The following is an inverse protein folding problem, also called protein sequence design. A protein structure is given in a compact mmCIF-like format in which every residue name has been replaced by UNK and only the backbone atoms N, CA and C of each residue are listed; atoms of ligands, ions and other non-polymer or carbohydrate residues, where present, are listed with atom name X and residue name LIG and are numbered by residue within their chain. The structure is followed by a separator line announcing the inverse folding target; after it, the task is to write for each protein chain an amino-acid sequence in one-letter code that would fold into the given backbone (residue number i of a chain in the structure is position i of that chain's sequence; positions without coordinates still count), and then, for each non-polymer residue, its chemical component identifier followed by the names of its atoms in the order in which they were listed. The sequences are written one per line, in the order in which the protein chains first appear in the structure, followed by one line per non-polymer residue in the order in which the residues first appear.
data_IF_596962403224
#
_entry.id   IF_596962403224
#
_cell.length_a   1.000
_cell.length_b   1.000
_cell.length_c   1.000
_cell.angle_alpha   90.00
_cell.angle_beta   90.00
_cell.angle_gamma   90.00
#
_symmetry.space_group_name_H-M   'P 1'
#
loop_
_entity.id
_entity.type
_entity.pdbx_description
1 polymer ?
#
# COMPACT_ATOMS: atom_id res chain seq x y z
N UNK A 1 -24.05 7.87 8.70
CA UNK A 1 -23.22 7.02 7.88
C UNK A 1 -21.98 6.70 7.79
N UNK A 2 -22.05 5.23 8.19
CA UNK A 2 -20.57 4.35 8.16
C UNK A 2 -19.64 4.69 6.39
N UNK A 3 -18.55 5.51 7.02
CA UNK A 3 -17.71 5.56 6.03
C UNK A 3 -16.34 5.15 6.17
N UNK A 4 -16.14 3.90 5.10
CA UNK A 4 -14.75 3.57 5.55
C UNK A 4 -13.36 4.72 5.12
N UNK A 5 -12.58 4.35 5.59
CA UNK A 5 -11.20 5.28 5.28
C UNK A 5 -10.04 4.57 5.87
N UNK A 6 -9.57 4.31 4.04
CA UNK A 6 -8.33 3.45 3.91
C UNK A 6 -6.82 4.16 3.89
N UNK A 7 -6.06 4.25 5.27
CA UNK A 7 -5.06 4.60 4.71
C UNK A 7 -4.38 3.93 4.37
N UNK A 8 -3.61 4.49 3.37
CA UNK A 8 -2.53 3.55 2.27
C UNK A 8 -1.36 4.25 2.13
N UNK A 9 -0.71 4.59 3.35
CA UNK A 9 1.03 4.87 3.89
C UNK A 9 1.79 3.37 3.78
N UNK A 10 3.10 3.97 4.27
CA UNK A 10 4.60 3.72 4.59
C UNK A 10 4.71 2.80 3.49
N UNK A 11 6.14 2.16 3.48
CA UNK A 11 6.98 1.55 2.52
C UNK A 11 6.74 -0.13 2.56
N UNK A 12 7.10 -0.43 3.66
CA UNK A 12 7.06 -1.75 4.15
C UNK A 12 8.55 -2.11 3.52
N UNK A 13 9.44 -1.44 3.92
CA UNK A 13 10.53 -2.03 3.26
C UNK A 13 11.41 -3.63 3.97
N UNK A 14 10.72 -3.76 5.04
CA UNK A 14 11.30 -5.33 5.85
C UNK A 14 10.93 -6.37 5.29
N UNK A 15 10.13 -6.26 3.78
CA UNK A 15 9.23 -7.54 3.16
C UNK A 15 9.90 -6.88 1.94
N UNK A 16 11.55 -6.37 1.86
CA UNK A 16 12.08 -6.42 0.54
C UNK A 16 12.85 -7.77 -0.01
N UNK A 17 12.77 -8.97 -0.77
CA UNK A 17 12.83 -7.63 -2.45
C UNK A 17 11.20 -7.36 -3.01
N UNK A 18 10.41 -7.73 -2.55
CA UNK A 18 9.09 -7.43 -2.97
C UNK A 18 8.27 -6.59 -2.51
N UNK A 19 8.60 -6.09 -1.23
CA UNK A 19 8.20 -4.64 -1.06
C UNK A 19 9.01 -3.45 -1.23
N UNK A 20 8.85 -2.51 -2.02
CA UNK A 20 9.37 -1.04 -2.59
C UNK A 20 9.04 0.22 -2.67
N UNK A 21 9.68 1.17 -2.64
CA UNK A 21 9.43 2.02 -2.84
C UNK A 21 7.73 2.50 -3.77
N UNK A 22 8.44 2.16 -5.04
CA UNK A 22 7.55 1.96 -5.67
C UNK A 22 6.19 1.62 -5.87
N UNK A 23 6.30 0.17 -5.03
CA UNK A 23 5.11 -0.68 -5.22
C UNK A 23 5.52 -1.21 -3.69
N UNK A 24 4.51 -0.39 -2.46
CA UNK A 24 5.14 -1.00 -1.46
C UNK A 24 3.67 -2.36 -1.04
N UNK A 25 4.25 -2.47 0.05
CA UNK A 25 3.10 -3.64 0.14
C UNK A 25 1.58 -3.54 0.21
N UNK A 26 0.85 -2.53 0.75
CA UNK A 26 -0.06 -2.58 0.63
C UNK A 26 -1.18 -2.92 -0.65
N UNK A 27 0.27 -2.71 -1.79
CA UNK A 27 0.24 -2.82 -3.32
C UNK A 27 0.13 -4.49 -3.92
N UNK A 28 0.57 -5.35 -2.65
CA UNK A 28 1.08 -6.62 -2.74
C UNK A 28 0.08 -7.57 -2.92
N UNK A 29 0.11 -8.92 -3.65
CA UNK A 29 -0.68 -9.78 -2.99
C UNK A 29 0.20 -10.61 -2.24
N UNK A 30 -0.09 -10.50 -0.93
CA UNK A 30 0.71 -11.19 0.01
C UNK A 30 0.06 -12.20 0.70
N UNK A 31 -1.00 -12.43 1.03
CA UNK A 31 -1.81 -13.46 1.56
C UNK A 31 -3.08 -14.38 0.76
N UNK A 32 -2.82 -14.25 -0.67
CA UNK A 32 -3.92 -14.72 -1.84
C UNK A 32 -3.55 -13.49 -3.02
N UNK A 33 -4.67 -13.85 -3.94
CA UNK A 33 -4.72 -13.30 -5.23
C UNK A 33 -4.41 -11.58 -5.33
N UNK A 34 -5.26 -11.35 -4.61
CA UNK A 34 -5.40 -9.53 -4.53
C UNK A 34 -4.84 -9.06 -3.67
N UNK A 35 -4.24 -7.49 -3.99
CA UNK A 35 -3.61 -6.82 -2.98
C UNK A 35 -3.95 -6.62 -1.82
N UNK A 36 -3.44 -6.42 -0.37
CA UNK A 36 -4.08 -5.89 0.89
C UNK A 36 -4.91 -4.78 0.25
N UNK A 37 -4.39 -4.09 -0.09
CA UNK A 37 -5.70 -2.68 -0.65
C UNK A 37 -6.99 -3.56 -0.77
N UNK A 38 -6.90 -4.35 -1.82
CA UNK A 38 -8.21 -4.98 -2.45
C UNK A 38 -8.48 -5.93 -1.76
N UNK A 39 -7.93 -6.56 -1.03
CA UNK A 39 -8.50 -7.32 0.85
C UNK A 39 -8.84 -6.37 1.47
N UNK A 40 -8.73 -5.82 1.91
CA UNK A 40 -9.41 -4.37 2.98
C UNK A 40 -10.79 -3.86 2.67
N UNK A 41 -9.99 -3.03 1.24
CA UNK A 41 -11.76 -3.13 0.80
C UNK A 41 -12.80 -3.95 0.18
N UNK A 42 -12.28 -5.09 0.26
CA UNK A 42 -13.36 -6.16 -0.52
C UNK A 42 -14.20 -6.92 0.80
N UNK A 43 -13.28 -7.11 2.50
CA UNK A 43 -13.37 -7.42 3.70
C UNK A 43 -14.53 -6.57 3.90
N UNK A 44 -15.47 -5.36 3.38
CA UNK A 44 -16.19 -4.55 3.99
C UNK A 44 -17.62 -4.78 3.52
N UNK A 45 -17.38 -5.92 2.19
CA UNK A 45 -18.74 -6.16 1.23
C UNK A 45 -19.56 -6.20 1.86
N UNK A 46 -19.93 -7.32 3.27
CA UNK A 46 -20.85 -7.78 4.20
C UNK A 46 -21.62 -6.29 4.88
N UNK A 47 -20.93 -5.03 4.74
CA UNK A 47 -21.36 -4.44 5.43
C UNK A 47 -22.15 -2.90 4.93
N UNK A 48 -23.20 -1.93 5.22
CA UNK A 48 -23.79 -1.07 4.09
C UNK A 48 -23.06 0.00 4.80
N UNK A 49 -21.92 0.67 3.93
CA UNK A 49 -21.46 1.87 4.13
C UNK A 49 -21.17 2.42 2.98
N UNK A 50 -21.01 3.67 2.68
CA UNK A 50 -20.31 4.71 1.77
C UNK A 50 -19.35 4.23 1.16
N UNK A 51 -19.26 4.81 -0.18
CA UNK A 51 -17.85 4.00 -1.36
C UNK A 51 -16.81 4.74 -0.24
N UNK A 52 -15.47 3.99 -0.07
CA UNK A 52 -14.49 4.51 0.89
C UNK A 52 -14.09 5.97 0.47
N UNK A 53 -13.11 6.34 1.25
CA UNK A 53 -12.57 7.67 1.26
C UNK A 53 -11.08 6.70 1.57
N UNK A 54 -9.78 7.07 0.50
CA UNK A 54 -8.58 6.60 0.40
C UNK A 54 -7.85 7.77 0.47
N UNK A 55 -6.52 7.39 1.83
CA UNK A 55 -5.37 8.66 1.65
C UNK A 55 -4.21 7.83 1.33
N UNK A 56 -3.89 8.34 0.14
CA UNK A 56 -2.84 7.61 0.33
C UNK A 56 -1.53 8.92 -0.57
N UNK A 57 0.10 8.78 -0.64
CA UNK A 57 0.89 9.79 -1.03
C UNK A 57 0.59 9.60 -2.60
N UNK A 58 1.11 10.76 -2.92
CA UNK A 58 0.62 11.54 -4.40
C UNK A 58 1.61 10.54 -5.58
N UNK A 59 2.68 9.86 -5.19
CA UNK A 59 3.59 9.01 -6.28
C UNK A 59 2.53 7.43 -6.34
N UNK A 60 1.71 7.44 -5.40
CA UNK A 60 1.29 6.09 -5.47
C UNK A 60 -0.42 5.97 -6.16
N UNK A 61 -1.23 7.22 -6.23
CA UNK A 61 -2.79 8.10 -6.82
C UNK A 61 -2.96 6.37 -8.26
N UNK A 62 -2.07 6.31 -8.93
CA UNK A 62 -2.30 5.35 -9.83
C UNK A 62 -2.91 4.21 -9.66
N UNK A 63 -1.71 3.50 -8.98
CA UNK A 63 -1.75 2.34 -8.02
C UNK A 63 -2.60 2.05 -7.29
N UNK A 64 -3.58 3.03 -6.73
CA UNK A 64 -4.46 3.25 -6.00
C UNK A 64 -5.95 2.79 -6.48
N UNK A 65 -6.09 4.16 -7.46
CA UNK A 65 -7.28 3.84 -8.47
C UNK A 65 -7.25 2.60 -9.33
N UNK A 66 -6.07 2.20 -9.79
CA UNK A 66 -6.31 0.96 -10.69
C UNK A 66 -6.59 -0.06 -9.91
N UNK A 67 -6.41 -0.63 -8.95
CA UNK A 67 -6.45 -1.69 -8.02
C UNK A 67 -8.05 -1.39 -7.10
N UNK A 68 -8.55 -0.37 -7.00
CA UNK A 68 -10.10 -0.26 -6.75
C UNK A 68 -10.94 -0.28 -7.86
N UNK A 69 -10.09 0.17 -9.09
CA UNK A 69 -11.30 -0.41 -10.81
C UNK A 69 -11.00 -1.18 -10.14
N UNK A 70 -9.98 -2.19 -10.62
CA UNK A 70 -9.79 -3.82 -11.22
C UNK A 70 -11.19 -4.30 -10.14
N UNK A 71 -11.40 -3.94 -8.55
CA UNK A 71 -12.68 -4.39 -7.89
C UNK A 71 -13.42 -3.87 -7.89
N UNK A 72 -14.06 -3.14 -9.04
CA UNK A 72 -15.52 -2.32 -9.17
C UNK A 72 -15.57 -1.58 -7.49
N UNK A 73 -14.77 -1.53 -6.80
CA UNK A 73 -15.12 -0.26 -5.79
C UNK A 73 -14.62 0.61 -5.69
N UNK A 74 -15.44 1.96 -6.39
CA UNK A 74 -14.79 3.51 -6.74
C UNK A 74 -14.29 3.72 -5.32
N UNK A 75 -13.84 4.89 -5.00
CA UNK A 75 -13.52 5.37 -3.74
C UNK A 75 -14.60 6.89 -3.83
N UNK A 76 -14.87 7.47 -3.18
CA UNK A 76 -15.30 8.77 -2.87
C UNK A 76 -14.78 10.17 -2.71
N UNK A 77 -13.79 9.65 -2.42
CA UNK A 77 -12.15 10.53 -2.58
C UNK A 77 -11.07 9.83 -2.86
N UNK A 78 -10.37 10.29 -3.38
CA UNK A 78 -8.61 9.74 -3.49
C UNK A 78 -7.83 11.05 -2.99
N UNK A 79 -7.65 11.18 -1.39
CA UNK A 79 -6.88 12.09 -1.20
C UNK A 79 -5.32 11.80 -1.11
N UNK A 80 -4.87 12.67 -1.56
CA UNK A 80 -3.39 12.58 -1.95
C UNK A 80 -2.53 13.68 -1.36
N UNK A 81 -1.39 12.73 -0.48
CA UNK A 81 -0.80 13.45 0.61
C UNK A 81 0.44 13.84 0.01
N UNK A 82 1.25 14.87 -0.53
CA UNK A 82 2.29 15.70 -0.55
C UNK A 82 3.63 14.97 -0.31
N UNK A 83 3.52 14.80 1.20
CA UNK A 83 4.51 14.05 1.93
C UNK A 83 3.72 13.33 3.02
N UNK A 84 4.25 12.10 3.21
CA UNK A 84 2.96 11.25 4.62
C UNK A 84 3.50 12.49 6.21
N UNK A 85 2.46 12.11 6.48
CA UNK A 85 2.48 13.06 7.96
C UNK A 85 2.28 12.16 9.26
N UNK A 86 2.05 10.61 8.98
CA UNK A 86 1.47 9.81 10.17
C UNK A 86 0.41 9.95 9.83
N UNK A 87 -0.68 9.00 10.92
CA UNK A 87 -2.10 8.59 10.96
C UNK A 87 -3.25 9.97 10.75
N UNK A 88 -2.44 11.26 12.72
CA UNK A 88 -3.66 11.92 12.32
C UNK A 88 -3.66 12.92 11.46
N UNK A 89 -3.29 13.74 11.03
CA UNK A 89 -3.15 14.19 10.15
C UNK A 89 -3.92 13.45 8.48
N UNK A 90 -3.46 12.62 8.65
CA UNK A 90 -4.52 11.32 7.18
C UNK A 90 -5.56 11.37 7.82
N UNK A 91 -6.10 10.99 8.74
CA UNK A 91 -7.43 10.91 9.18
C UNK A 91 -8.26 12.00 9.45
N UNK A 92 -7.65 13.15 10.15
CA UNK A 92 -8.22 14.62 9.78
C UNK A 92 -8.83 15.10 8.37
N UNK A 93 -7.04 14.68 7.44
CA UNK A 93 -7.88 14.79 5.79
C UNK A 93 -9.84 14.45 5.76
N UNK A 94 -9.64 12.72 5.79
CA UNK A 94 -11.12 12.18 5.33
C UNK A 94 -12.37 12.26 6.66
N UNK A 95 -11.62 13.01 7.71
CA UNK A 95 -12.88 13.43 8.42
C UNK A 95 -13.64 14.88 7.98
N UNK A 96 -12.56 15.83 7.37
CA UNK A 96 -13.12 17.13 6.83
C UNK A 96 -14.00 16.74 5.60
N UNK A 97 -13.79 15.99 4.94
CA UNK A 97 -13.99 15.40 3.42
C UNK A 97 -15.33 14.55 3.85
N UNK A 98 -15.89 13.72 5.17
CA UNK A 98 -16.78 12.93 5.68
C UNK A 98 -18.01 14.26 6.05
N UNK A 99 -17.46 15.05 6.46
CA UNK A 99 -18.48 16.28 7.39
C UNK A 99 -18.78 16.65 6.60
N UNK A 100 -18.05 16.99 5.20
CA UNK A 100 -18.64 17.94 4.28
C UNK A 100 -19.98 17.22 3.56
N UNK A 101 -19.79 15.87 3.77
CA UNK A 101 -21.27 14.90 2.81
C UNK A 101 -22.39 14.73 4.06
N UNK A 102 -21.78 14.07 5.35
CA UNK A 102 -22.68 13.85 6.12
C UNK A 102 -21.85 14.28 7.57
N UNK A 103 -22.62 15.39 8.62
CA UNK A 103 -22.00 15.87 9.86
C UNK A 103 -22.01 14.48 10.66
N UNK A 104 -22.92 13.39 10.75
CA UNK A 104 -22.95 12.64 11.65
C UNK A 104 -22.49 11.51 11.00
N UNK A 105 -21.78 11.58 10.21
CA UNK A 105 -20.72 10.12 9.66
C UNK A 105 -19.70 10.11 10.70
N UNK A 106 -19.72 8.28 10.85
CA UNK A 106 -18.69 7.61 11.15
C UNK A 106 -17.70 7.03 10.17
N UNK A 107 -16.24 7.05 11.11
CA UNK A 107 -15.23 6.67 10.26
C UNK A 107 -14.87 5.02 10.65
N UNK A 108 -14.64 4.48 9.74
CA UNK A 108 -14.07 3.20 10.05
C UNK A 108 -12.60 3.37 9.15
N UNK A 109 -11.66 4.02 10.36
CA UNK A 109 -10.21 4.08 9.75
C UNK A 109 -9.83 2.47 9.75
N UNK A 110 -9.25 2.35 8.44
CA UNK A 110 -8.42 0.76 8.32
C UNK A 110 -7.55 1.12 7.48
N UNK A 111 -5.91 0.65 8.26
CA UNK A 111 -4.20 0.50 7.26
C UNK A 111 -4.72 -0.35 5.94
N UNK A 112 -4.39 0.25 4.52
CA UNK A 112 -4.10 -0.54 3.72
C UNK A 112 -3.56 -2.15 3.90
N UNK A 113 -2.64 -1.94 4.98
CA UNK A 113 -1.35 -3.05 4.69
C UNK A 113 -2.01 -4.27 5.96
N UNK A 114 -3.21 -4.36 6.75
CA UNK A 114 -2.95 -5.47 7.34
C UNK A 114 -3.99 -6.60 7.24
N UNK A 115 -3.58 -7.58 7.74
CA UNK A 115 -4.00 -8.98 6.82
C UNK A 115 -5.21 -9.09 8.34
N UNK A 116 -6.73 -10.07 8.19
CA UNK A 116 -7.37 -10.21 9.38
C UNK A 116 -7.61 -12.14 8.31
N UNK A 117 -7.48 -12.89 9.31
CA UNK A 117 -7.66 -13.96 8.97
C UNK A 117 -9.06 -14.54 8.97
N UNK A 118 -9.84 -13.79 9.84
CA UNK A 118 -11.28 -13.94 10.18
C UNK A 118 -12.50 -12.95 9.93
N UNK A 119 -12.48 -12.67 8.62
CA UNK A 119 -13.55 -11.13 8.28
C UNK A 119 -14.47 -11.59 8.80
N UNK A 120 -15.21 -13.00 9.06
CA UNK A 120 -16.57 -12.79 9.84
C UNK A 120 -16.41 -11.96 11.71
N UNK A 121 -15.14 -12.51 12.01
CA UNK A 121 -15.32 -11.93 14.05
C UNK A 121 -14.79 -10.67 13.42
N UNK A 122 -14.01 -10.56 12.38
CA UNK A 122 -14.17 -8.41 12.41
C UNK A 122 -15.16 -7.78 11.95
N UNK A 123 -15.87 -7.94 11.21
CA UNK A 123 -17.31 -7.44 11.01
C UNK A 123 -18.50 -7.42 11.97
N UNK A 124 -18.52 -8.89 12.89
CA UNK A 124 -18.89 -8.55 14.25
C UNK A 124 -18.48 -7.23 15.34
N UNK A 125 -16.80 -7.89 15.31
CA UNK A 125 -16.33 -6.29 16.04
C UNK A 125 -16.62 -4.93 15.92
N UNK A 126 -16.75 -4.62 14.38
CA UNK A 126 -16.91 -3.49 13.45
C UNK A 126 -18.61 -3.03 14.42
N UNK A 127 -19.36 -3.93 14.01
CA UNK A 127 -20.79 -4.02 14.57
C UNK A 127 -21.06 -3.53 15.95
N UNK A 128 -20.29 -3.94 16.68
CA UNK A 128 -20.28 -4.04 18.21
C UNK A 128 -19.71 -2.24 18.96
N UNK A 129 -18.60 -1.98 17.83
CA UNK A 129 -18.26 -0.37 18.01
C UNK A 129 -18.92 0.30 17.33
N UNK A 130 -19.98 0.48 17.14
CA UNK A 130 -20.86 1.36 16.03
C UNK A 130 -21.50 2.22 17.48
N UNK A 131 -22.00 1.35 18.40
CA UNK A 131 -22.64 2.11 19.41
C UNK A 131 -21.91 2.88 20.11
N UNK A 132 -20.70 2.88 20.31
CA UNK A 132 -19.79 3.16 20.98
C UNK A 132 -19.17 4.91 20.28
N UNK A 133 -19.11 4.62 18.86
CA UNK A 133 -18.61 5.61 17.95
C UNK A 133 -19.78 6.94 17.95
N UNK A 134 -20.85 6.07 18.30
CA UNK A 134 -22.49 7.03 17.73
C UNK A 134 -22.70 7.62 19.48
N UNK A 135 -22.05 7.43 20.17
CA UNK A 135 -22.08 8.11 21.29
C UNK A 135 -21.16 9.29 21.83
N UNK A 136 -20.32 9.19 20.84
CA UNK A 136 -19.59 10.29 20.65
C UNK A 136 -17.74 9.61 21.40
N UNK A 137 -17.70 8.03 21.68
CA UNK A 137 -16.27 7.58 22.24
C UNK A 137 -15.95 7.37 21.01
N UNK A 138 -14.28 7.70 20.50
CA UNK A 138 -13.06 7.05 19.90
C UNK A 138 -12.95 5.81 20.29
N UNK A 139 -13.62 5.08 19.45
CA UNK A 139 -13.62 3.41 19.68
C UNK A 139 -12.40 3.20 18.57
N UNK A 140 -11.24 2.30 19.67
CA UNK A 140 -10.16 1.35 18.72
C UNK A 140 -10.64 -0.13 19.06
N UNK A 141 -10.05 -1.06 17.95
CA UNK A 141 -9.50 -2.07 18.13
C UNK A 141 -8.72 -3.25 18.32
N UNK A 142 -8.98 -3.59 19.79
CA UNK A 142 -7.72 -4.17 20.97
C UNK A 142 -7.63 -5.43 20.26
N UNK A 143 -6.31 -6.00 19.58
CA UNK A 143 -6.33 -7.27 19.30
C UNK A 143 -5.85 -8.46 20.61
N UNK A 144 -6.52 -9.78 20.48
CA UNK A 144 -6.23 -10.22 21.88
C UNK A 144 -4.79 -10.83 21.39
N UNK A 145 -3.82 -10.82 22.45
CA UNK A 145 -2.47 -11.08 22.30
C UNK A 145 -2.30 -12.83 22.40
N UNK A 146 -1.41 -13.08 21.38
CA UNK A 146 -1.25 -14.17 21.46
C UNK A 146 0.26 -14.94 21.43
N UNK A 147 1.31 -13.97 21.62
CA UNK A 147 2.31 -13.79 22.32
C UNK A 147 2.98 -12.65 22.61
N UNK A 148 3.91 -12.11 24.11
CA UNK A 148 4.52 -10.83 24.00
C UNK A 148 5.37 -10.32 22.93
N UNK A 149 4.73 -9.55 21.99
CA UNK A 149 5.46 -8.89 21.03
C UNK A 149 5.50 -7.54 21.54
N UNK A 150 7.20 -7.12 21.35
CA UNK A 150 7.74 -5.72 21.51
C UNK A 150 7.95 -4.95 20.04
N UNK A 151 7.31 -5.39 19.23
CA UNK A 151 6.90 -4.92 18.00
C UNK A 151 5.23 -3.26 17.75
N UNK A 152 4.62 -4.20 18.71
CA UNK A 152 3.41 -3.55 19.09
C UNK A 152 3.21 -2.71 20.23
N UNK A 153 2.20 -1.63 19.92
CA UNK A 153 1.73 -0.72 21.07
C UNK A 153 0.60 -1.72 21.69
N UNK A 154 0.61 -1.46 23.13
CA UNK A 154 -0.69 -2.55 24.08
C UNK A 154 -1.73 -0.94 24.41
N UNK A 155 -2.61 -1.61 24.33
CA UNK A 155 -4.17 -1.17 25.24
C UNK A 155 -4.48 -1.76 26.17
N UNK A 156 -4.64 -1.07 27.27
CA UNK A 156 -5.09 -1.80 28.53
C UNK A 156 -6.86 -1.49 28.52
N UNK A 157 -7.77 -2.08 28.72
CA UNK A 157 -9.22 -2.39 29.23
C UNK A 157 -9.63 -2.10 30.73
N UNK A 158 -10.09 -1.09 30.40
CA UNK A 158 -10.81 -0.57 31.99
C UNK A 158 -12.12 -1.18 32.04
N UNK A 159 -12.64 -0.10 32.74
CA UNK A 159 -14.44 -0.78 33.02
C UNK A 159 -15.08 -0.92 31.36
N UNK A 160 -16.10 -1.77 31.49
CA UNK A 160 -17.25 -1.56 30.11
C UNK A 160 -18.35 -0.67 30.45
N UNK A 161 -17.89 0.36 29.27
CA UNK A 161 -18.87 1.27 28.83
C UNK A 161 -20.20 1.11 28.58
N UNK A 162 -19.83 0.33 27.52
CA UNK A 162 -21.14 -0.39 26.63
C UNK A 162 -21.03 -1.98 26.70
N UNK A 163 -21.99 -2.60 25.91
CA UNK A 163 -22.00 -4.35 25.64
C UNK A 163 -20.92 -4.36 25.04
N UNK A 164 -19.73 -4.60 25.34
CA UNK A 164 -18.55 -5.31 24.71
C UNK A 164 -17.61 -4.09 24.29
N UNK A 165 -17.81 -3.23 25.21
CA UNK A 165 -17.01 -2.21 24.47
C UNK A 165 -16.19 -1.97 25.97
N UNK A 166 -14.90 -1.60 26.39
CA UNK A 166 -14.26 -1.44 27.28
C UNK A 166 -13.63 -0.08 27.19
N UNK A 167 -13.58 0.37 28.27
CA UNK A 167 -12.81 1.88 28.56
C UNK A 167 -11.17 2.00 27.32
N UNK A 168 -10.68 2.56 27.30
CA UNK A 168 -9.33 2.42 26.59
C UNK A 168 -8.56 3.65 28.43
N UNK A 169 -8.08 2.47 29.29
CA UNK A 169 -7.32 2.82 30.41
C UNK A 169 -6.25 3.25 30.70
N UNK A 170 -5.32 2.63 29.44
CA UNK A 170 -4.07 3.05 29.07
C UNK A 170 -3.25 2.79 27.72
N UNK A 171 -2.33 3.30 27.48
CA UNK A 171 -1.45 2.77 26.43
C UNK A 171 -0.27 3.40 26.11
N UNK A 172 0.67 1.87 25.60
CA UNK A 172 1.77 1.51 25.81
C UNK A 172 2.30 1.10 24.52
N UNK A 173 3.28 1.94 24.20
CA UNK A 173 4.02 1.87 22.76
C UNK A 173 5.34 1.08 23.02
N UNK A 174 5.61 -0.21 22.36
CA UNK A 174 6.77 -1.37 21.96
C UNK A 174 7.41 -1.42 23.51
N UNK A 175 6.90 -1.93 24.39
CA UNK A 175 7.22 -2.28 25.66
C UNK A 175 8.35 -3.23 25.49
N UNK A 176 9.46 -3.39 26.53
CA UNK A 176 10.28 -4.57 26.53
C UNK A 176 9.58 -5.97 26.82
N UNK A 177 10.20 -6.88 26.69
CA UNK A 177 9.92 -8.61 26.70
C UNK A 177 9.11 -8.63 27.78
N UNK A 178 10.06 -7.96 29.16
CA UNK A 178 9.51 -8.55 30.28
C UNK A 178 8.40 -8.27 30.44
N UNK A 179 8.27 -6.55 29.93
CA UNK A 179 6.61 -6.02 30.24
C UNK A 179 5.53 -6.26 29.48
N UNK A 180 5.73 -7.00 28.27
CA UNK A 180 5.03 -7.55 27.42
C UNK A 180 4.26 -8.42 27.47
N UNK A 181 5.56 -9.83 28.32
CA UNK A 181 4.76 -10.68 28.94
C UNK A 181 4.16 -10.94 30.49
N UNK A 182 4.42 -9.89 31.00
CA UNK A 182 3.25 -9.68 32.04
C UNK A 182 2.06 -8.95 31.70
N UNK A 183 2.15 -7.98 30.58
CA UNK A 183 0.61 -8.15 29.97
C UNK A 183 -0.13 -8.71 29.52
N UNK A 184 0.19 -9.67 28.62
CA UNK A 184 -0.23 -10.97 28.49
C UNK A 184 -0.44 -12.16 29.26
N UNK A 185 0.09 -11.84 30.60
CA UNK A 185 -0.20 -12.68 31.60
C UNK A 185 -1.82 -12.10 32.29
N UNK A 186 -1.30 -10.63 32.33
CA UNK A 186 -2.48 -9.82 32.86
C UNK A 186 -3.97 -9.95 32.44
N UNK A 187 -4.08 -10.51 31.25
CA UNK A 187 -5.09 -10.90 30.81
C UNK A 187 -6.33 -9.84 30.00
N UNK A 188 -5.98 -8.23 30.04
CA UNK A 188 -6.55 -7.34 29.86
C UNK A 188 -6.13 -6.09 29.27
N UNK A 189 -5.00 -6.91 28.71
CA UNK A 189 -3.85 -5.78 27.57
C UNK A 189 -4.28 -6.48 26.09
N UNK A 190 -4.55 -5.45 25.13
CA UNK A 190 -4.80 -6.29 23.88
C UNK A 190 -3.41 -4.99 23.05
N UNK A 191 -3.19 -6.18 21.46
CA UNK A 191 -2.66 -4.85 20.73
C UNK A 191 -3.07 -3.60 20.37
N UNK A 192 -2.51 -2.40 20.06
CA UNK A 192 -3.16 -1.83 19.32
C UNK A 192 -3.37 -2.35 18.09
N UNK A 193 -4.70 -2.41 17.43
CA UNK A 193 -4.38 -2.70 15.71
C UNK A 193 -3.93 -0.95 14.99
N UNK A 194 -3.65 -0.30 15.28
CA UNK A 194 -4.45 1.13 14.28
C UNK A 194 -5.54 1.23 13.86
N UNK A 195 -6.83 0.43 13.64
CA UNK A 195 -8.22 0.59 13.24
C UNK A 195 -9.24 1.38 14.28
N UNK A 196 -10.02 2.06 13.83
CA UNK A 196 -10.77 2.81 14.58
C UNK A 196 -11.43 2.99 14.06
N UNK A 197 -13.06 3.40 15.08
CA UNK A 197 -14.08 3.64 14.12
C UNK A 197 -14.64 5.14 15.71
N UNK A 198 -14.80 5.94 14.97
CA UNK A 198 -14.85 7.57 14.81
C UNK A 198 -15.70 8.67 14.47
N UNK A 199 -16.46 9.06 15.03
CA UNK A 199 -17.23 9.88 15.00
C UNK A 199 -16.93 11.16 14.45
N UNK A 200 -16.25 11.45 12.75
CA UNK A 200 -15.97 12.02 12.12
C UNK A 200 -15.30 13.43 12.71
N UNK A 201 -16.78 14.25 13.66
CA UNK A 201 -16.76 15.38 14.41
C UNK A 201 -16.18 15.25 15.69
N UNK A 202 -16.62 14.43 16.61
CA UNK A 202 -15.98 13.85 17.21
C UNK A 202 -14.44 13.79 17.66
N UNK A 203 -13.81 13.01 16.31
CA UNK A 203 -12.40 13.19 15.94
C UNK A 203 -11.69 14.31 15.86
N UNK A 204 -12.48 15.46 15.03
CA UNK A 204 -12.04 16.78 14.43
C UNK A 204 -12.17 17.57 16.42
N UNK A 205 -13.42 17.53 16.88
CA UNK A 205 -12.96 17.99 18.06
C UNK A 205 -12.14 17.69 19.33
N UNK A 206 -11.62 16.00 19.22
CA UNK A 206 -10.83 15.54 20.15
C UNK A 206 -9.08 16.33 18.77
N UNK A 207 -9.20 16.35 17.94
CA UNK A 207 -7.82 16.91 17.74
C UNK A 207 -7.62 18.81 17.58
N UNK A 208 -9.10 19.58 17.51
CA UNK A 208 -9.02 20.79 17.97
C UNK A 208 -8.47 21.09 19.58
N UNK A 209 -8.67 20.12 20.39
CA UNK A 209 -8.44 19.93 21.80
C UNK A 209 -6.81 19.64 22.09
N UNK A 210 -6.27 18.50 21.76
CA UNK A 210 -5.57 18.62 22.30
C UNK A 210 -4.64 18.33 21.14
N UNK A 211 -4.52 18.88 19.98
CA UNK A 211 -3.43 18.97 18.79
C UNK A 211 -3.96 20.58 17.72
N UNK A 212 -3.99 21.64 18.26
CA UNK A 212 -4.94 22.70 18.00
C UNK A 212 -4.56 23.05 16.26
N UNK A 213 -2.84 23.05 16.56
CA UNK A 213 -2.18 23.59 15.32
C UNK A 213 -2.38 22.46 13.87
N UNK A 214 -2.10 21.56 14.41
CA UNK A 214 -2.55 20.58 13.52
C UNK A 214 -3.88 20.15 12.74
N UNK A 215 -4.92 20.51 13.31
CA UNK A 215 -6.39 20.67 13.42
C UNK A 215 -6.51 21.81 12.22
N UNK A 216 -5.97 23.35 12.81
CA UNK A 216 -6.22 24.18 12.25
C UNK A 216 -5.32 24.14 10.66
N UNK A 217 -4.01 23.19 10.32
CA UNK A 217 -3.74 23.36 9.08
C UNK A 217 -4.40 22.19 8.27
N UNK A 218 -4.82 21.23 8.60
CA UNK A 218 -5.45 20.06 8.18
C UNK A 218 -6.78 21.07 7.39
N UNK A 219 -7.54 21.64 7.67
CA UNK A 219 -8.82 22.34 7.80
C UNK A 219 -8.15 23.51 6.62
N UNK A 220 -7.12 24.20 6.87
CA UNK A 220 -6.72 25.04 5.70
C UNK A 220 -6.54 24.37 4.76
N UNK A 221 -5.77 23.20 4.57
CA UNK A 221 -5.33 22.80 3.82
C UNK A 221 -6.51 22.38 2.83
N UNK A 222 -7.53 21.51 3.31
CA UNK A 222 -8.59 21.16 2.36
C UNK A 222 -9.48 21.96 2.15
N UNK A 223 -9.12 23.71 3.05
CA UNK A 223 -10.32 24.21 2.25
C UNK A 223 -9.27 25.17 0.92
N UNK A 224 -8.37 24.91 0.99
CA UNK A 224 -7.53 25.60 -0.45
C UNK A 224 -7.50 24.06 -1.33
N UNK A 225 -8.12 22.72 -1.09
CA UNK A 225 -7.88 21.57 -2.00
C UNK A 225 -8.19 21.59 -3.25
N UNK A 226 -7.41 21.20 -3.98
CA UNK A 226 -7.65 21.23 -5.72
C UNK A 226 -8.47 19.90 -5.93
N UNK A 227 -9.38 20.44 -7.29
CA UNK A 227 -10.33 18.82 -7.69
C UNK A 227 -9.84 18.21 -8.99
N UNK A 228 -9.04 17.07 -9.33
CA UNK A 228 -8.30 16.81 -10.17
C UNK A 228 -9.26 15.20 -10.81
N UNK A 229 -10.51 15.52 -11.50
CA UNK A 229 -11.13 13.92 -11.61
C UNK A 229 -11.42 13.53 -10.10
N UNK A 230 -11.22 12.33 -9.94
CA UNK A 230 -11.04 11.63 -8.70
C UNK A 230 -10.39 11.85 -7.62
N UNK A 231 -9.01 12.56 -7.82
CA UNK A 231 -8.37 13.23 -7.00
C UNK A 231 -8.64 14.41 -5.66
N UNK A 232 -8.49 14.27 -4.59
CA UNK A 232 -8.56 15.70 -4.00
C UNK A 232 -6.93 15.68 -3.74
N UNK A 233 -6.29 16.79 -3.94
CA UNK A 233 -5.40 17.11 -3.07
C UNK A 233 -5.24 18.78 -2.68
N UNK A 234 -4.90 18.12 -1.42
CA UNK A 234 -4.66 19.25 -0.48
C UNK A 234 -3.80 20.39 -0.74
N UNK A 235 -4.02 21.41 -0.18
CA UNK A 235 -2.90 22.74 -0.44
C UNK A 235 -1.63 22.53 0.29
N UNK A 236 -0.48 21.69 -0.90
CA UNK A 236 0.51 21.15 -0.16
C UNK A 236 1.31 22.03 0.84
N UNK A 237 1.96 23.77 0.73
CA UNK A 237 2.55 24.05 2.04
C UNK A 237 1.70 23.92 3.22
N UNK A 238 0.67 23.89 2.92
CA UNK A 238 -0.14 23.65 4.57
C UNK A 238 -0.21 22.38 5.17
N UNK A 239 -0.36 21.84 4.21
CA UNK A 239 0.09 20.17 4.98
C UNK A 239 1.51 19.90 5.28
N UNK A 240 2.26 20.47 4.41
CA UNK A 240 3.64 20.42 4.95
C UNK A 240 4.28 20.85 5.98
N UNK A 241 3.22 22.08 6.25
CA UNK A 241 3.66 22.55 7.84
C UNK A 241 2.93 22.08 8.51
N UNK A 242 2.28 20.80 8.49
CA UNK A 242 1.56 20.38 9.06
C UNK A 242 2.57 19.31 10.39
N UNK A 243 2.52 19.32 11.60
CA UNK A 243 2.97 18.31 12.44
C UNK A 243 2.63 16.60 11.82
N UNK A 244 3.92 16.46 12.16
CA UNK A 244 3.44 15.26 12.15
C UNK A 244 3.83 14.02 13.13
N UNK A 245 2.65 13.36 13.49
CA UNK A 245 2.09 12.70 14.56
C UNK A 245 1.27 11.53 14.26
N UNK A 246 1.14 10.66 14.85
CA UNK A 246 -0.01 9.47 14.71
C UNK A 246 -1.27 9.64 15.82
N UNK A 247 -2.43 9.09 15.41
CA UNK A 247 -3.86 9.44 15.95
C UNK A 247 -3.42 8.83 17.40
N UNK A 248 -2.74 7.84 17.48
CA UNK A 248 -2.31 7.17 18.73
C UNK A 248 -1.75 8.40 20.02
N UNK A 249 -0.78 9.35 19.81
CA UNK A 249 -0.02 10.13 20.24
C UNK A 249 -0.93 11.44 20.67
N UNK A 250 -1.33 11.88 19.22
CA UNK A 250 -2.61 13.19 19.07
C UNK A 250 -3.42 13.27 20.05
N UNK A 251 -3.94 11.78 20.06
CA UNK A 251 -5.47 12.27 20.33
C UNK A 251 -5.31 10.95 21.71
N UNK A 252 -5.09 9.51 21.11
CA UNK A 252 -6.23 8.65 21.80
C UNK A 252 -5.39 8.33 23.54
N UNK A 253 -4.10 8.72 23.51
CA UNK A 253 -3.26 8.60 24.76
C UNK A 253 -4.15 10.33 25.86
N UNK A 254 -4.49 10.67 25.08
CA UNK A 254 -5.35 11.99 26.56
C UNK A 254 -6.01 12.05 25.88
N UNK A 255 -7.58 11.36 25.49
CA UNK A 255 -8.91 11.02 25.26
C UNK A 255 -9.39 10.56 26.60
N UNK A 256 -10.20 11.24 27.14
CA UNK A 256 -11.16 10.62 27.63
C UNK A 256 -12.23 9.77 27.57
N UNK A 257 -12.64 9.63 26.55
CA UNK A 257 -13.42 8.87 25.47
C UNK A 257 -13.17 8.17 24.33
N UNK A 258 -12.06 7.34 25.53
CA UNK A 258 -11.59 6.24 24.37
C UNK A 258 -11.89 5.06 24.42
N UNK A 259 -12.59 4.14 24.02
CA UNK A 259 -12.95 2.81 23.63
C UNK A 259 -12.27 1.66 22.93
N UNK A 260 -12.39 0.89 23.71
CA UNK A 260 -11.99 -0.77 22.96
C UNK A 260 -12.95 -2.05 22.72
N UNK A 261 -12.80 -1.47 21.31
CA UNK A 261 -13.69 -3.30 21.42
C UNK A 261 -12.57 -4.66 21.14
N UNK A 262 -12.27 -5.53 22.12
CA UNK A 262 -11.52 -6.87 21.87
C UNK A 262 -12.24 -7.17 20.56
N UNK A 263 -10.85 -7.56 19.83
CA UNK A 263 -11.03 -8.74 18.44
C UNK A 263 -9.91 -9.83 18.55
N UNK A 264 -10.43 -10.64 18.56
CA UNK A 264 -9.90 -11.89 17.81
C UNK A 264 -10.34 -12.22 15.97
N UNK A 265 -9.42 -12.14 15.24
CA UNK A 265 -9.56 -13.12 13.91
C UNK A 265 -8.60 -12.76 13.00
N UNK A 266 -7.62 -13.54 13.75
CA UNK A 266 -6.04 -14.22 13.06
C UNK A 266 -5.70 -12.45 12.56
N UNK A 267 -5.45 -11.24 13.13
CA UNK A 267 -4.91 -10.12 12.62
C UNK A 267 -3.13 -9.84 12.85
N UNK A 268 -2.62 -9.57 12.03
CA UNK A 268 -1.06 -9.43 11.84
C UNK A 268 -1.13 -7.80 10.61
N UNK A 269 0.03 -6.90 11.33
CA UNK A 269 0.35 -5.96 10.57
C UNK A 269 1.50 -6.24 9.09
N UNK A 270 1.77 -7.39 9.17
CA UNK A 270 2.17 -8.62 7.88
C UNK A 270 3.55 -7.64 7.91
N UNK A 271 4.74 -7.31 9.51
CA UNK A 271 5.61 -6.03 9.42
C UNK A 271 6.73 -6.62 9.10
N UNK A 272 6.77 -8.19 8.84
CA UNK A 272 8.03 -8.91 8.49
C UNK A 272 7.74 -10.47 7.70
N UNK A 273 8.81 -10.91 7.27
CA UNK A 273 8.55 -12.08 6.51
C UNK A 273 8.10 -13.17 7.33
N UNK A 274 8.65 -13.34 9.01
CA UNK A 274 7.96 -13.97 9.86
C UNK A 274 6.72 -14.13 9.76
N UNK A 275 6.38 -13.00 9.94
CA UNK A 275 4.69 -12.59 10.04
C UNK A 275 3.82 -13.41 8.74
N UNK A 276 4.83 -13.65 7.75
CA UNK A 276 3.83 -14.12 6.19
C UNK A 276 3.95 -15.41 6.40
N UNK A 277 4.82 -16.07 7.38
CA UNK A 277 4.96 -17.60 8.00
C UNK A 277 4.02 -17.93 8.75
N UNK A 278 3.55 -16.87 9.74
CA UNK A 278 2.65 -17.46 11.07
C UNK A 278 0.96 -17.20 10.53
N UNK A 279 0.90 -16.32 9.07
CA UNK A 279 -0.50 -16.48 8.42
C UNK A 279 -0.73 -17.37 6.92
N UNK A 280 0.34 -18.11 6.94
CA UNK A 280 0.16 -18.70 5.82
C UNK A 280 -0.14 -20.29 6.37
N UNK A 281 -0.03 -21.25 5.13
CA UNK A 281 -0.76 -21.96 5.24
C UNK A 281 0.50 -23.30 5.25
N UNK A 282 1.11 -24.27 6.92
CA UNK A 282 2.39 -24.32 6.30
C UNK A 282 2.29 -26.07 6.03
N UNK A 283 3.27 -26.74 5.43
CA UNK A 283 3.35 -28.43 5.00
C UNK A 283 3.87 -29.41 5.61
N UNK A 284 3.39 -30.32 5.90
CA UNK A 284 3.99 -31.18 7.13
C UNK A 284 5.38 -31.13 7.32
N UNK A 285 6.22 -30.55 7.11
CA UNK A 285 7.64 -30.05 7.34
C UNK A 285 7.83 -28.83 7.65
N UNK A 286 6.14 -28.04 8.06
CA UNK A 286 6.12 -26.50 8.46
C UNK A 286 6.81 -25.51 7.66
N UNK A 287 7.10 -26.18 6.32
CA UNK A 287 7.47 -24.77 5.36
C UNK A 287 5.79 -24.22 4.87
N UNK A 288 6.10 -22.80 4.22
CA UNK A 288 4.93 -22.01 3.89
C UNK A 288 5.51 -21.75 2.36
N UNK A 289 4.95 -22.56 1.50
CA UNK A 289 5.49 -22.21 0.17
C UNK A 289 4.62 -21.32 -0.85
N UNK A 290 5.01 -20.65 -1.57
CA UNK A 290 4.55 -19.45 -2.87
C UNK A 290 5.42 -19.94 -4.50
N UNK A 291 5.00 -19.58 -5.25
CA UNK A 291 5.46 -20.14 -6.64
C UNK A 291 5.58 -21.81 -6.93
N UNK A 292 7.11 -20.88 -7.48
CA UNK A 292 7.55 -22.56 -8.58
C UNK A 292 8.81 -22.70 -7.38
N UNK A 293 8.54 -24.11 -6.27
CA UNK A 293 9.25 -24.27 -4.83
C UNK A 293 9.46 -25.67 -5.30
N UNK A 294 10.77 -26.00 -5.33
CA UNK A 294 10.85 -27.79 -5.04
C UNK A 294 11.85 -27.34 -3.65
N UNK A 295 11.44 -28.10 -2.79
CA UNK A 295 11.81 -28.14 -1.40
C UNK A 295 12.31 -30.01 -1.10
N UNK A 296 13.24 -30.08 -0.85
CA UNK A 296 13.81 -31.14 -0.42
C UNK A 296 14.59 -31.42 1.27
N UNK A 297 14.66 -32.08 2.24
CA UNK A 297 15.00 -32.30 3.39
C UNK A 297 14.95 -30.66 4.03
N UNK A 298 13.91 -30.23 3.79
CA UNK A 298 14.09 -28.52 4.41
C UNK A 298 12.85 -28.31 5.58
N UNK A 299 12.65 -27.58 6.41
CA UNK A 299 11.78 -27.49 7.28
C UNK A 299 11.56 -25.95 7.76
N UNK A 300 10.39 -26.01 8.18
CA UNK A 300 10.32 -24.96 9.06
C UNK A 300 10.00 -23.19 8.70
N UNK A 301 10.21 -23.31 6.69
CA UNK A 301 10.63 -22.26 6.43
C UNK A 301 9.57 -21.84 5.58
N UNK A 302 9.91 -20.49 4.84
CA UNK A 302 9.26 -19.41 4.25
C UNK A 302 9.71 -19.31 2.92
N UNK A 303 9.38 -20.06 1.46
CA UNK A 303 10.09 -20.03 0.17
C UNK A 303 9.07 -19.69 -0.49
N UNK A 304 9.30 -18.69 -1.73
CA UNK A 304 9.01 -17.74 -1.83
C UNK A 304 9.63 -17.30 -3.65
N UNK A 305 8.86 -17.41 -4.79
CA UNK A 305 9.27 -17.96 -5.95
C UNK A 305 8.18 -17.35 -7.02
N UNK A 306 8.73 -15.58 -7.37
CA UNK A 306 7.61 -14.79 -8.52
C UNK A 306 8.04 -14.84 -9.77
N UNK A 307 9.06 -15.31 -10.35
CA UNK A 307 9.63 -15.86 -11.73
C UNK A 307 10.43 -16.66 -11.99
N UNK A 308 11.55 -17.43 -10.72
CA UNK A 308 12.08 -18.80 -10.96
C UNK A 308 12.40 -19.55 -10.70
N UNK A 309 11.97 -20.90 -10.75
CA UNK A 309 12.31 -22.40 -9.89
C UNK A 309 13.00 -21.63 -8.94
N UNK A 310 12.93 -21.65 -7.65
CA UNK A 310 13.65 -21.92 -6.45
C UNK A 310 13.49 -23.40 -5.42
N UNK A 311 14.56 -23.67 -5.52
CA UNK A 311 14.97 -25.24 -4.58
C UNK A 311 16.16 -24.78 -3.61
N UNK A 312 15.19 -25.58 -2.96
CA UNK A 312 16.45 -25.96 -1.18
C UNK A 312 16.67 -27.55 -0.89
N UNK A 313 17.68 -27.63 -0.20
CA UNK A 313 17.57 -28.91 0.68
C UNK A 313 18.65 -28.97 1.36
N UNK A 314 18.12 -29.81 2.48
CA UNK A 314 19.05 -29.96 3.86
C UNK A 314 18.98 -28.55 4.84
N UNK A 315 17.85 -27.39 4.54
CA UNK A 315 17.98 -26.38 5.43
C UNK A 315 16.65 -26.24 6.04
N UNK A 316 17.05 -25.47 7.41
CA UNK A 316 15.81 -25.54 8.49
C UNK A 316 16.12 -23.88 8.59
N UNK A 317 14.52 -23.51 9.30
CA UNK A 317 14.33 -22.03 9.68
C UNK A 317 14.59 -20.66 8.70
N UNK A 318 14.68 -21.04 7.20
CA UNK A 318 14.83 -19.60 6.63
C UNK A 318 13.93 -19.27 5.87
N UNK A 319 14.26 -18.47 5.53
CA UNK A 319 13.11 -17.35 4.88
C UNK A 319 13.78 -16.98 3.22
N UNK A 320 13.53 -17.81 2.00
CA UNK A 320 14.08 -17.28 1.03
C UNK A 320 13.16 -16.94 0.11
N UNK A 321 13.28 -15.93 -0.61
CA UNK A 321 12.32 -14.68 -1.27
C UNK A 321 12.57 -14.76 -2.78
N UNK A 322 12.62 -15.14 -3.84
CA UNK A 322 13.18 -14.48 -5.07
C UNK A 322 12.47 -13.61 -5.74
N UNK A 323 13.05 -12.69 -6.29
CA UNK A 323 12.18 -11.87 -7.41
C UNK A 323 13.09 -11.91 -9.04
N UNK A 324 12.39 -10.84 -9.74
CA UNK A 324 13.68 -11.24 -11.42
C UNK A 324 14.22 -10.46 -11.06
N UNK A 325 14.67 -9.64 -9.55
CA UNK A 325 16.19 -9.12 -9.93
C UNK A 325 16.89 -8.93 -8.95
N UNK A 326 16.19 -9.70 -7.42
CA UNK A 326 16.93 -10.03 -6.24
C UNK A 326 16.55 -11.35 -5.75
N UNK A 327 17.68 -12.07 -5.05
CA UNK A 327 17.24 -12.97 -3.97
C UNK A 327 17.49 -12.72 -2.42
N UNK A 328 16.34 -13.00 -1.53
CA UNK A 328 16.92 -12.88 -0.26
C UNK A 328 17.27 -14.01 0.38
N UNK A 329 17.90 -14.24 1.15
CA UNK A 329 17.84 -15.48 1.83
C UNK A 329 18.20 -15.09 3.49
N UNK A 330 17.75 -15.08 4.30
CA UNK A 330 17.63 -14.92 5.71
C UNK A 330 17.21 -16.34 6.65
N UNK A 331 17.73 -16.12 8.24
CA UNK A 331 17.52 -16.97 9.01
C UNK A 331 16.07 -15.72 9.24
N UNK A 332 14.97 -16.57 9.89
CA UNK A 332 13.79 -16.51 9.88
C UNK A 332 13.53 -16.03 11.47
N UNK A 333 14.39 -16.13 12.08
CA UNK A 333 14.27 -15.37 13.59
C UNK A 333 15.32 -14.24 13.65
N UNK A 334 15.64 -13.90 12.03
CA UNK A 334 16.53 -12.77 12.17
C UNK A 334 15.94 -11.85 11.02
N UNK A 335 14.98 -11.56 10.25
CA UNK A 335 14.08 -11.11 9.30
C UNK A 335 14.02 -9.62 9.61
N UNK A 336 14.25 -8.82 10.98
CA UNK A 336 14.26 -7.44 10.84
C UNK A 336 15.77 -6.73 10.39
N UNK A 337 16.35 -7.48 10.16
CA UNK A 337 17.63 -6.94 9.11
C UNK A 337 17.72 -6.64 7.93
N UNK A 338 16.85 -7.24 7.63
CA UNK A 338 16.72 -6.99 5.99
C UNK A 338 16.46 -5.23 5.82
N UNK A 339 15.82 -4.48 6.57
CA UNK A 339 16.04 -3.15 7.11
C UNK A 339 17.23 -2.53 6.98
N UNK A 340 18.44 -2.84 6.99
CA UNK A 340 19.93 -2.84 6.98
C UNK A 340 20.27 -3.05 5.73
N UNK A 341 20.38 -4.02 5.23
CA UNK A 341 20.28 -4.53 3.74
C UNK A 341 20.10 -3.31 2.63
N UNK A 342 18.46 -2.77 2.88
CA UNK A 342 17.70 -1.50 2.17
C UNK A 342 18.64 -0.77 2.24
N UNK A 343 19.19 -0.21 3.36
CA UNK A 343 19.49 1.40 3.70
C UNK A 343 20.62 0.99 3.37
N UNK A 344 21.48 -0.25 3.03
CA UNK A 344 22.84 -0.09 2.42
C UNK A 344 22.74 -0.86 0.85
N UNK A 345 21.80 -1.08 -0.03
CA UNK A 345 21.25 -0.86 -1.10
C UNK A 345 20.77 1.10 -1.84
N UNK A 346 20.38 1.09 -0.52
CA UNK A 346 19.97 2.94 -1.18
C UNK A 346 21.36 3.68 -1.04
N UNK A 347 22.41 3.40 0.09
CA UNK A 347 23.71 3.98 -0.01
C UNK A 347 24.85 3.97 -1.22
N UNK A 348 24.07 2.67 -1.61
CA UNK A 348 24.92 2.37 -3.23
C UNK A 348 24.21 2.73 -4.34
N UNK A 349 23.20 3.68 -4.33
CA UNK A 349 22.19 4.13 -5.14
C UNK A 349 22.06 2.56 -6.34
N UNK A 350 21.32 1.47 -5.32
CA UNK A 350 21.10 0.48 -6.18
C UNK A 350 19.82 0.75 -6.55
N UNK A 351 19.01 0.32 -7.61
CA UNK A 351 17.66 0.71 -8.34
C UNK A 351 16.89 -0.45 -7.55
N UNK A 352 17.19 -1.22 -6.99
CA UNK A 352 16.51 -2.63 -6.23
C UNK A 352 15.85 -1.97 -5.17
N UNK A 353 16.70 -1.26 -4.54
CA UNK A 353 15.95 -0.78 -3.30
C UNK A 353 15.06 0.18 -3.77
N UNK A 354 14.44 0.69 -4.41
CA UNK A 354 13.58 1.36 -4.63
C UNK A 354 12.19 1.08 -5.98
N UNK A 355 12.66 0.45 -6.87
CA UNK A 355 12.08 0.11 -8.04
C UNK A 355 12.05 -1.36 -8.56
N UNK A 356 11.25 -2.22 -8.46
CA UNK A 356 10.86 -3.16 -9.62
C UNK A 356 11.27 -2.98 -10.79
N UNK A 357 11.97 -4.48 -11.03
CA UNK A 357 11.86 -4.87 -12.36
C UNK A 357 11.04 -4.21 -13.66
N UNK A 358 9.41 -4.54 -12.63
CA UNK A 358 7.99 -4.11 -13.58
C UNK A 358 7.94 -3.04 -12.89
N UNK A 359 7.47 -1.60 -13.76
CA UNK A 359 7.32 -0.41 -13.24
C UNK A 359 5.42 -0.15 -14.18
N UNK A 360 5.08 -0.13 -12.95
CA UNK A 360 3.09 0.47 -13.78
C UNK A 360 2.81 1.49 -13.54
N UNK A 361 2.62 1.69 -14.47
CA UNK A 361 2.21 3.32 -15.20
C UNK A 361 0.44 3.68 -15.37
N UNK A 362 -0.55 4.53 -15.48
CA UNK A 362 -1.49 4.78 -15.81
C UNK A 362 -1.79 4.26 -17.01
N UNK A 363 -0.88 3.90 -18.07
CA UNK A 363 -1.52 3.19 -19.28
C UNK A 363 -1.12 1.98 -18.88
N UNK A 364 -0.77 1.66 -18.15
CA UNK A 364 -0.46 -0.34 -17.85
C UNK A 364 0.65 -0.35 -17.37
N UNK A 365 2.22 -0.84 -18.18
CA UNK A 365 3.60 -1.38 -17.19
C UNK A 365 4.62 -1.40 -18.57
N UNK A 366 5.79 -1.17 -17.77
CA UNK A 366 6.96 -1.74 -18.66
C UNK A 366 7.53 -2.23 -17.80
N UNK A 367 8.50 -3.21 -18.20
CA UNK A 367 9.59 -4.13 -17.36
C UNK A 367 11.02 -4.15 -18.21
N UNK A 368 12.09 -3.90 -17.52
CA UNK A 368 13.14 -4.22 -18.22
C UNK A 368 13.58 -5.43 -18.56
N UNK A 369 13.68 -6.05 -19.70
CA UNK A 369 14.65 -7.34 -19.56
C UNK A 369 16.32 -7.60 -20.07
N UNK A 370 16.73 -6.34 -20.82
CA UNK A 370 17.92 -6.33 -20.61
C UNK A 370 18.49 -5.01 -20.48
N UNK A 371 19.84 -4.93 -20.13
CA UNK A 371 19.99 -3.34 -20.23
C UNK A 371 21.76 -3.68 -20.13
N UNK A 372 22.57 -3.19 -21.40
CA UNK A 372 23.87 -2.78 -21.42
C UNK A 372 24.51 -1.58 -21.95
N UNK A 373 25.94 -1.70 -21.76
CA UNK A 373 25.94 0.14 -22.09
C UNK A 373 25.65 -0.27 -23.93
N UNK A 374 24.65 1.10 -24.32
CA UNK A 374 24.06 1.26 -25.61
C UNK A 374 23.38 0.88 -25.97
N UNK A 375 22.71 0.09 -24.97
CA UNK A 375 21.41 -0.55 -25.34
C UNK A 375 20.73 -0.64 -23.69
N UNK A 376 19.10 -0.53 -24.36
CA UNK A 376 18.09 -1.76 -23.51
C UNK A 376 16.55 -1.76 -23.96
N UNK A 377 16.44 -3.23 -23.30
CA UNK A 377 14.85 -4.28 -23.85
C UNK A 377 13.91 -3.79 -22.66
N UNK A 378 13.17 -3.47 -23.11
CA UNK A 378 11.70 -3.84 -22.24
C UNK A 378 10.72 -4.04 -23.09
N UNK A 379 9.75 -4.64 -22.41
CA UNK A 379 8.90 -5.27 -22.51
C UNK A 379 7.22 -4.27 -21.98
N UNK A 380 6.70 -3.77 -23.40
CA UNK A 380 5.18 -2.58 -22.89
C UNK A 380 4.54 -3.51 -22.58
N UNK A 381 2.87 -3.27 -21.43
CA UNK A 381 1.94 -3.82 -21.60
C UNK A 381 0.90 -2.29 -22.14
N UNK A 382 0.56 -1.72 -22.92
CA UNK A 382 -0.60 -0.86 -23.18
C UNK A 382 -1.73 -1.31 -22.57
N UNK A 383 -2.81 -0.99 -21.82
CA UNK A 383 -4.43 -1.13 -21.45
C UNK A 383 -5.14 -0.60 -22.23
N UNK A 384 -6.20 -1.48 -22.93
CA UNK A 384 -7.21 -1.10 -23.51
C UNK A 384 -7.49 0.11 -23.61
N UNK A 385 -7.37 1.45 -24.99
CA UNK A 385 -7.70 2.35 -24.73
C UNK A 385 -6.56 3.96 -24.08
N UNK A 386 -5.76 3.12 -23.98
CA UNK A 386 -4.72 3.44 -23.30
C UNK A 386 -3.76 4.22 -23.84
N UNK A 387 -2.82 5.62 -23.79
CA UNK A 387 -1.74 5.82 -24.53
C UNK A 387 -0.52 6.65 -23.91
N UNK A 388 0.30 6.16 -24.59
CA UNK A 388 1.69 6.76 -23.46
C UNK A 388 1.88 8.35 -24.12
N UNK A 389 2.76 9.47 -23.50
CA UNK A 389 2.85 10.28 -23.71
C UNK A 389 3.66 10.61 -25.10
N UNK A 390 2.96 11.93 -25.86
CA UNK A 390 3.54 12.68 -27.14
C UNK A 390 5.19 12.90 -26.71
N UNK A 391 6.32 12.12 -27.15
CA UNK A 391 7.35 12.34 -26.80
C UNK A 391 8.62 12.10 -27.58
N UNK A 392 9.98 13.05 -27.65
CA UNK A 392 11.11 12.90 -28.47
C UNK A 392 12.00 12.10 -27.22
N UNK A 393 12.97 11.51 -27.76
CA UNK A 393 14.54 11.66 -27.33
C UNK A 393 15.30 11.95 -28.15
N UNK A 394 16.91 12.68 -27.27
CA UNK A 394 17.75 13.46 -28.49
C UNK A 394 19.00 12.18 -28.52
N UNK A 395 18.99 11.42 -27.81
CA UNK A 395 20.39 10.35 -27.62
C UNK A 395 19.99 9.19 -28.03
N UNK A 396 18.84 8.83 -28.01
CA UNK A 396 18.63 6.86 -28.28
C UNK A 396 17.44 7.35 -29.35
N UNK A 397 17.31 5.69 -30.16
CA UNK A 397 16.52 5.22 -30.96
C UNK A 397 15.64 4.08 -30.71
N UNK A 398 14.34 3.90 -30.76
CA UNK A 398 13.79 2.92 -30.71
C UNK A 398 13.38 2.16 -31.93
N UNK A 399 13.35 0.55 -31.68
CA UNK A 399 12.65 -0.47 -32.20
C UNK A 399 11.65 -0.94 -31.51
N UNK A 400 10.20 -1.19 -32.29
CA UNK A 400 9.24 -1.38 -31.21
C UNK A 400 8.78 -2.48 -32.57
N UNK A 401 8.37 -3.60 -31.73
CA UNK A 401 7.77 -5.24 -32.20
C UNK A 401 6.71 -5.46 -31.67
N UNK A 402 5.19 -5.17 -32.32
CA UNK A 402 4.24 -5.79 -31.73
C UNK A 402 4.02 -7.50 -31.76
N UNK A 403 4.04 -7.45 -30.18
CA UNK A 403 3.66 -9.26 -29.54
C UNK A 403 2.26 -9.53 -29.50
N UNK A 404 1.33 -9.06 -29.17
CA UNK A 404 -0.19 -8.84 -28.97
C UNK A 404 -0.50 -8.24 -29.57
N UNK A 405 -1.69 -7.85 -30.37
CA UNK A 405 -2.55 -7.27 -30.44
C UNK A 405 -2.24 -5.84 -31.11
N UNK A 406 -3.17 -4.51 -30.85
CA UNK A 406 -2.58 -3.82 -32.28
C UNK A 406 -2.18 -2.65 -31.81
N UNK A 407 -1.08 -1.77 -31.95
CA UNK A 407 -0.53 -0.37 -31.52
C UNK A 407 -1.06 0.65 -32.75
N UNK A 408 -1.58 1.80 -32.34
CA UNK A 408 -1.71 3.23 -33.10
C UNK A 408 -0.47 3.58 -32.68
N UNK A 409 0.74 3.81 -34.10
CA UNK A 409 1.97 4.64 -33.33
C UNK A 409 1.69 5.82 -34.44
N UNK A 410 2.14 7.15 -33.53
CA UNK A 410 2.13 8.01 -34.18
C UNK A 410 4.01 7.79 -34.59
N UNK A 411 4.28 8.45 -35.08
CA UNK A 411 6.23 8.84 -35.96
C UNK A 411 6.10 9.89 -37.03
N UNK A 412 5.97 11.06 -35.87
CA UNK A 412 6.45 12.76 -36.91
C UNK A 412 4.98 12.88 -37.30
N UNK A 413 4.75 13.00 -38.51
CA UNK A 413 3.37 13.12 -38.75
C UNK A 413 2.46 11.95 -39.36
N UNK A 414 3.06 10.78 -39.17
CA UNK A 414 2.84 9.94 -39.56
C UNK A 414 1.60 8.87 -38.43
N UNK A 415 0.71 8.80 -39.09
CA UNK A 415 -0.15 7.79 -37.84
C UNK A 415 -0.49 6.65 -38.50
N UNK A 416 -0.13 5.62 -38.02
CA UNK A 416 -0.26 4.06 -38.35
C UNK A 416 -0.51 3.31 -37.79
N UNK A 417 -1.33 1.71 -37.94
CA UNK A 417 -1.26 0.68 -37.14
C UNK A 417 -0.47 -0.31 -37.50
N UNK A 418 0.15 -0.74 -36.25
CA UNK A 418 0.73 -2.16 -36.52
C UNK A 418 0.09 -3.27 -35.63
N UNK A 419 0.22 -4.36 -36.13
CA UNK A 419 -0.12 -5.65 -35.69
C UNK A 419 0.57 -6.61 -35.21
N UNK A 420 0.55 -7.46 -34.86
CA UNK A 420 1.29 -8.88 -34.33
C UNK A 420 2.02 -9.18 -35.62
N UNK A 421 3.21 -9.57 -34.66
CA UNK A 421 5.07 -9.80 -35.64
C UNK A 421 5.03 -8.60 -36.57
N UNK A 422 4.28 -7.38 -36.53
CA UNK A 422 4.94 -6.06 -37.18
C UNK A 422 5.47 -5.39 -35.95
N UNK A 423 6.43 -4.35 -36.58
CA UNK A 423 7.33 -3.59 -36.27
C UNK A 423 7.40 -2.46 -36.59
N UNK A 424 8.29 -1.15 -36.14
CA UNK A 424 8.74 0.13 -36.78
C UNK A 424 9.69 0.56 -35.89
N UNK A 425 10.62 1.40 -36.58
CA UNK A 425 11.79 1.89 -36.26
C UNK A 425 11.49 3.83 -35.72
N UNK A 426 12.05 3.77 -34.70
CA UNK A 426 11.83 5.20 -34.41
C UNK A 426 12.92 6.09 -33.82
N UNK A 427 13.68 7.08 -35.05
CA UNK A 427 14.39 7.72 -35.19
C UNK A 427 14.50 8.43 -34.13
N UNK A 428 16.07 8.88 -33.79
CA UNK A 428 16.62 9.97 -33.03
C UNK A 428 15.84 11.46 -33.69
N UNK A 429 15.59 11.41 -32.27
CA UNK A 429 14.97 12.93 -32.25
C UNK A 429 13.69 13.47 -33.06
N UNK A 430 12.70 11.91 -33.73
CA UNK A 430 11.64 12.05 -33.78
C UNK A 430 10.07 11.79 -32.86
N UNK A 431 9.18 12.93 -32.93
CA UNK A 431 7.99 12.84 -32.08
C UNK A 431 7.81 11.43 -32.44
N UNK A 432 6.94 11.01 -30.86
CA UNK A 432 6.31 9.71 -30.78
C UNK A 432 5.00 9.26 -30.22
N UNK A 433 4.70 8.50 -30.19
CA UNK A 433 3.29 8.00 -29.32
C UNK A 433 3.27 6.80 -29.53
N UNK A 434 2.65 6.01 -28.60
CA UNK A 434 2.47 4.30 -28.54
C UNK A 434 1.15 4.77 -28.16
N UNK A 435 -0.58 3.85 -28.49
CA UNK A 435 -1.56 3.99 -28.16
C UNK A 435 -1.58 2.35 -28.17
N UNK A 436 -3.34 2.01 -27.77
CA UNK A 436 -3.92 0.79 -27.55
C UNK A 436 -5.00 0.82 -27.94
N UNK A 437 -5.57 1.09 -29.51
CA UNK A 437 -7.12 1.31 -29.65
C UNK A 437 -7.78 -0.11 -29.35
N UNK A 438 -7.31 -0.98 -29.04
CA UNK A 438 -8.25 -2.49 -29.19
C UNK A 438 -8.78 -2.37 -28.17
N UNK A 439 -9.85 -3.75 -27.39
CA UNK A 439 -10.35 -4.31 -26.71
C UNK A 439 -9.52 -4.84 -25.81
N UNK A 440 -8.23 -5.55 -26.07
CA UNK A 440 -7.37 -6.51 -25.12
C UNK A 440 -5.76 -5.62 -25.12
N UNK A 441 -4.98 -6.05 -24.00
CA UNK A 441 -3.66 -5.49 -23.76
C UNK A 441 -3.16 -5.67 -24.87
N UNK A 442 -2.47 -4.42 -25.34
CA UNK A 442 -0.96 -4.53 -26.31
C UNK A 442 0.29 -4.89 -25.63
N UNK A 443 0.86 -5.60 -26.24
CA UNK A 443 2.39 -5.76 -25.84
C UNK A 443 2.99 -5.77 -26.91
N UNK A 444 4.69 -4.98 -26.58
CA UNK A 444 5.32 -5.02 -27.71
C UNK A 444 6.52 -5.06 -27.11
N UNK A 445 7.74 -5.46 -27.57
CA UNK A 445 8.79 -5.43 -26.78
C UNK A 445 9.70 -4.07 -28.08
N UNK A 446 9.81 -3.11 -26.87
CA UNK A 446 10.78 -2.04 -27.27
C UNK A 446 12.35 -2.34 -27.28
N UNK A 447 13.23 -1.95 -27.67
CA UNK A 447 14.94 -2.04 -27.84
C UNK A 447 15.08 -0.55 -28.20
N UNK A 448 15.84 -0.23 -27.37
CA UNK A 448 16.17 1.55 -27.14
C UNK A 448 17.88 1.22 -27.35
N UNK A 449 18.30 1.98 -28.22
CA UNK A 449 19.72 1.83 -28.24
C UNK A 449 20.12 3.32 -28.56
N UNK A 450 21.17 3.71 -28.31
CA UNK A 450 22.00 4.79 -28.27
C UNK A 450 22.99 5.38 -26.86
N UNK A 451 23.61 6.24 -26.97
CA UNK A 451 24.96 6.92 -26.22
C UNK A 451 24.24 6.88 -24.43
N UNK A 452 23.03 7.22 -24.84
CA UNK A 452 22.21 7.72 -23.16
C UNK A 452 21.19 7.65 -23.47
N UNK A 453 20.79 6.64 -22.39
CA UNK A 453 19.28 5.81 -21.97
C UNK A 453 18.77 6.42 -20.63
N UNK A 454 19.26 6.98 -20.36
CA UNK A 454 18.14 7.88 -18.66
C UNK A 454 16.53 8.44 -19.46
N UNK A 455 15.60 8.52 -18.12
CA UNK A 455 14.26 8.83 -18.68
C UNK A 455 14.59 10.53 -18.28
N UNK A 456 15.47 11.12 -18.04
CA UNK A 456 15.91 12.21 -18.12
C UNK A 456 16.28 12.75 -19.38
N UNK A 457 16.34 12.03 -20.62
CA UNK A 457 16.35 12.40 -22.18
C UNK A 457 14.58 12.28 -22.62
N UNK A 458 13.99 12.28 -21.80
CA UNK A 458 12.83 11.92 -22.61
C UNK A 458 12.20 13.62 -22.38
N UNK A 459 11.74 14.19 -23.62
CA UNK A 459 10.86 15.83 -23.87
C UNK A 459 9.55 15.36 -24.05
N UNK A 460 8.96 15.41 -23.24
CA UNK A 460 7.13 15.39 -23.31
C UNK A 460 6.56 16.68 -23.84
N UNK A 461 5.53 16.42 -24.68
CA UNK A 461 5.17 17.63 -25.57
C UNK A 461 3.52 17.57 -24.68
N UNK A 462 2.97 16.59 -24.97
CA UNK A 462 1.36 15.96 -24.41
C UNK A 462 1.40 14.67 -23.55
N UNK A 463 0.81 14.75 -22.09
CA UNK A 463 0.51 13.92 -20.86
C UNK A 463 -0.66 14.12 -20.51
N UNK A 464 -1.72 13.08 -20.82
CA UNK A 464 -2.62 12.98 -20.63
C UNK A 464 -3.13 12.62 -18.97
N UNK A 465 -2.08 12.17 -18.33
CA UNK A 465 -1.57 11.85 -16.54
C UNK A 465 -1.19 13.12 -16.05
N UNK A 466 -0.83 13.99 -16.55
CA UNK A 466 -0.43 15.63 -15.75
C UNK A 466 1.20 14.91 -14.95
N UNK A 467 2.02 14.05 -15.53
CA UNK A 467 3.36 13.93 -15.06
C UNK A 467 4.68 14.71 -15.58
#
# INVERSE_FOLDING_TARGET
MLVPVILSGGVGSRLWPVSREGRPKQFLPLGGDASMLQETSQRLASLETAPPIVVCNEAHRFLVAEQLREIATPASALILEPAGRNTAPAIALAAIQAVEQDPDAILLVLPADHHIGDPSAFIEAVQQGLAGAHEGNLVTFGVVPSAPETGYGYIRGGTELSSGILELAEFVEKPDADTAAKYLEAGNFYWNSGMFLLGAQSYLDALLQHQPEMHRLCCAAMGGAARDLDFLRPDADLFLACPSDSIDYAVMEHTERGGIVPLDCGWSDIGAWSALWEVGTPDDAGNVIEGDVFAHDTSNSYLRSESRLVTTTGVDNLVVVETADAVLVADRSNVQGVKAIVTALKAQDRSEATVHQRVFRPWGSYESLAAAEGFQVKRIIVQPGQTLSLQKHFHRAEHWIVVKGTAEVTRGEDVFSLTEDQSTYIPLGTVHRLANPGKIPLELIEVQSGSYLGEDDIVRFEDVYGR
#
